data_IF_981735059240
#
_entry.id   IF_981735059240
#
_cell.length_a   1.000
_cell.length_b   1.000
_cell.length_c   1.000
_cell.angle_alpha   90.00
_cell.angle_beta   90.00
_cell.angle_gamma   90.00
#
_symmetry.space_group_name_H-M   'P 1'
#
loop_
_entity.id
_entity.type
_entity.pdbx_description
1 polymer ?
#
# COMPACT_ATOMS: atom_id res chain seq x y z
N UNK A 1 -8.19 1.05 -13.65
CA UNK A 1 -8.51 0.52 -12.99
C UNK A 1 -9.16 -1.30 -12.64
N UNK A 2 -9.76 -1.76 -14.01
CA UNK A 2 -10.04 -3.51 -13.90
C UNK A 2 -8.94 -4.34 -13.77
N UNK A 3 -7.60 -3.80 -14.18
CA UNK A 3 -6.64 -5.29 -14.07
C UNK A 3 -6.25 -5.17 -12.60
N UNK A 4 -6.29 -4.94 -11.56
CA UNK A 4 -6.18 -4.73 -10.32
C UNK A 4 -7.27 -6.05 -9.05
N UNK A 5 -8.69 -5.69 -10.22
CA UNK A 5 -9.35 -6.27 -9.68
C UNK A 5 -9.28 -8.06 -9.66
N UNK A 6 -8.87 -8.64 -10.77
CA UNK A 6 -8.55 -9.59 -10.57
C UNK A 6 -7.26 -10.29 -9.47
N UNK A 7 -5.85 -9.53 -9.49
CA UNK A 7 -4.97 -10.13 -8.75
C UNK A 7 -5.34 -9.72 -6.75
N UNK A 8 -5.99 -8.26 -6.53
CA UNK A 8 -6.49 -8.47 -5.60
C UNK A 8 -7.70 -9.35 -5.22
N UNK A 9 -8.79 -9.82 -6.45
CA UNK A 9 -10.00 -10.57 -5.64
C UNK A 9 -8.89 -11.89 -5.28
N UNK A 10 -7.75 -12.58 -5.83
CA UNK A 10 -7.15 -13.52 -5.79
C UNK A 10 -6.23 -13.77 -4.28
N UNK A 11 -5.98 -12.02 -3.85
CA UNK A 11 -4.77 -12.01 -2.62
C UNK A 11 -5.83 -11.51 -1.48
N UNK A 12 -6.83 -10.98 -1.70
CA UNK A 12 -7.96 -10.17 -0.58
C UNK A 12 -8.87 -11.25 -0.20
N UNK A 13 -9.29 -12.62 -1.26
CA UNK A 13 -9.91 -13.78 -1.07
C UNK A 13 -8.92 -14.44 0.06
N UNK A 14 -7.85 -14.20 -0.13
CA UNK A 14 -6.58 -15.40 0.66
C UNK A 14 -6.51 -14.30 1.85
N UNK A 15 -6.61 -13.64 2.22
CA UNK A 15 -6.18 -12.87 3.36
C UNK A 15 -7.63 -12.39 4.25
N UNK A 16 -8.62 -11.96 3.78
CA UNK A 16 -9.85 -11.58 4.50
C UNK A 16 -11.12 -12.67 4.72
N UNK A 17 -10.39 -14.23 3.97
CA UNK A 17 -10.35 -15.44 5.10
C UNK A 17 -9.53 -16.00 6.38
N UNK A 18 -9.06 -15.07 6.89
CA UNK A 18 -8.00 -15.04 7.65
C UNK A 18 -8.47 -14.63 9.01
N UNK A 19 -9.19 -13.83 8.92
CA UNK A 19 -10.06 -12.90 10.21
C UNK A 19 -11.45 -13.60 10.24
N UNK A 20 -12.70 -14.39 9.47
CA UNK A 20 -13.34 -14.91 9.01
C UNK A 20 -13.56 -16.27 9.10
N UNK A 21 -12.84 -17.47 9.56
CA UNK A 21 -13.40 -18.26 9.73
C UNK A 21 -13.22 -18.78 11.46
N UNK A 22 -13.99 -18.48 12.14
CA UNK A 22 -14.40 -19.08 13.26
C UNK A 22 -16.11 -19.84 13.20
N UNK A 23 -16.51 -19.61 12.37
CA UNK A 23 -18.32 -20.28 11.80
C UNK A 23 -18.80 -20.41 10.54
N UNK A 24 -18.68 -21.69 10.40
CA UNK A 24 -19.11 -22.35 9.16
C UNK A 24 -19.13 -22.22 7.58
N UNK A 25 -18.65 -23.14 7.50
CA UNK A 25 -18.55 -24.11 5.95
C UNK A 25 -18.76 -23.83 4.52
N UNK A 26 -18.00 -23.59 3.49
CA UNK A 26 -17.56 -24.44 2.47
C UNK A 26 -16.62 -24.54 1.77
N UNK A 27 -15.99 -25.49 1.87
CA UNK A 27 -14.62 -25.94 1.04
C UNK A 27 -14.13 -25.07 -0.03
N UNK A 28 -12.77 -24.57 0.44
CA UNK A 28 -11.80 -24.42 -0.37
C UNK A 28 -11.31 -24.60 0.43
N UNK A 29 -10.04 -25.69 0.98
CA UNK A 29 -9.19 -26.38 1.70
C UNK A 29 -8.15 -25.40 1.88
N UNK A 30 -8.06 -24.29 2.21
CA UNK A 30 -7.47 -23.47 2.95
C UNK A 30 -5.99 -24.10 3.45
N UNK A 31 -5.47 -25.01 4.01
CA UNK A 31 -4.78 -25.84 4.27
C UNK A 31 -3.99 -26.53 2.83
N UNK A 32 -4.07 -26.64 2.03
CA UNK A 32 -3.99 -27.35 0.66
C UNK A 32 -3.07 -26.25 -0.33
N UNK A 33 -3.86 -24.93 -0.03
CA UNK A 33 -2.39 -23.69 -0.92
C UNK A 33 -2.19 -23.13 -0.12
N UNK A 34 -2.26 -23.20 1.24
CA UNK A 34 -1.48 -22.75 2.65
C UNK A 34 0.13 -23.74 2.52
N UNK A 35 -0.11 -25.13 2.07
CA UNK A 35 0.90 -26.26 2.39
C UNK A 35 1.84 -26.11 0.98
N UNK A 36 0.69 -25.79 0.10
CA UNK A 36 1.95 -25.45 -1.49
C UNK A 36 2.37 -24.58 -1.64
N UNK A 37 1.93 -23.12 -1.21
CA UNK A 37 2.49 -21.56 -0.96
C UNK A 37 3.82 -21.53 -0.47
N UNK A 38 3.99 -22.54 1.12
CA UNK A 38 4.71 -22.72 1.70
C UNK A 38 5.90 -23.62 1.46
N UNK A 39 5.51 -24.16 0.58
CA UNK A 39 6.35 -25.58 -0.26
C UNK A 39 6.60 -25.21 -1.85
N UNK A 40 6.17 -23.94 -1.95
CA UNK A 40 6.54 -23.81 -3.40
C UNK A 40 7.90 -22.57 -3.69
N UNK A 41 7.26 -22.25 -4.64
CA UNK A 41 8.45 -20.93 -5.59
C UNK A 41 7.57 -19.53 -4.37
N UNK A 42 6.88 -19.54 -3.96
CA UNK A 42 6.04 -18.34 -2.96
C UNK A 42 6.64 -19.04 -1.47
N UNK A 43 7.43 -19.60 -0.98
CA UNK A 43 7.84 -19.58 0.29
C UNK A 43 8.36 -18.71 1.13
N UNK A 44 9.11 -17.90 0.55
CA UNK A 44 9.29 -16.48 0.53
C UNK A 44 8.69 -15.54 1.49
N UNK A 45 7.34 -15.61 0.45
CA UNK A 45 6.71 -14.72 1.19
C UNK A 45 5.74 -14.53 2.75
N UNK A 46 6.11 -16.37 3.05
CA UNK A 46 5.81 -16.95 4.10
C UNK A 46 6.96 -17.01 5.12
N UNK A 47 7.97 -17.14 4.73
CA UNK A 47 9.02 -17.23 5.32
C UNK A 47 9.66 -16.09 6.13
N UNK A 48 9.71 -16.12 7.85
CA UNK A 48 10.41 -15.07 8.09
C UNK A 48 12.05 -14.79 7.79
N UNK A 49 12.27 -13.75 7.98
CA UNK A 49 13.25 -12.93 8.11
C UNK A 49 14.60 -13.48 7.57
N UNK A 50 14.79 -13.82 6.17
CA UNK A 50 15.54 -14.25 5.61
C UNK A 50 16.49 -13.35 5.30
N UNK A 51 17.71 -12.94 5.31
CA UNK A 51 18.21 -11.40 5.26
C UNK A 51 17.79 -10.99 3.36
N UNK A 52 17.65 -11.74 2.91
CA UNK A 52 17.22 -11.58 1.55
C UNK A 52 15.62 -11.19 1.45
N UNK A 53 15.16 -11.16 2.29
CA UNK A 53 13.39 -11.22 2.69
C UNK A 53 13.07 -9.64 2.89
N UNK A 54 14.12 -9.37 4.06
CA UNK A 54 14.08 -7.58 4.55
C UNK A 54 14.03 -6.68 3.58
N UNK A 55 13.13 -5.57 3.94
CA UNK A 55 12.87 -4.46 2.88
C UNK A 55 13.89 -3.39 3.73
N UNK A 56 15.20 -3.02 3.58
CA UNK A 56 15.61 -1.84 4.27
C UNK A 56 14.74 -0.56 3.12
N UNK A 57 13.98 0.26 3.91
CA UNK A 57 12.99 1.09 3.61
C UNK A 57 14.06 2.32 3.41
N UNK A 58 14.30 3.27 3.39
CA UNK A 58 15.74 4.64 3.14
C UNK A 58 14.97 5.61 4.39
N UNK A 59 15.38 6.50 4.79
CA UNK A 59 15.74 7.07 5.79
C UNK A 59 14.39 8.31 5.29
N UNK A 60 14.70 8.84 3.79
CA UNK A 60 13.51 9.78 2.82
C UNK A 60 11.98 9.45 3.25
N UNK A 61 12.21 7.80 3.38
CA UNK A 61 10.47 7.10 3.30
C UNK A 61 9.99 7.07 5.20
N UNK A 62 10.81 7.21 5.99
CA UNK A 62 10.59 7.01 7.24
C UNK A 62 10.12 8.98 7.60
N UNK A 63 10.79 10.01 7.28
CA UNK A 63 10.65 11.05 7.58
C UNK A 63 9.15 11.75 6.48
N UNK A 64 8.75 10.79 5.18
CA UNK A 64 7.57 11.06 4.36
C UNK A 64 6.39 9.96 5.41
N UNK A 65 6.54 8.94 6.03
CA UNK A 65 5.45 8.51 7.10
C UNK A 65 5.62 9.29 7.99
N UNK A 66 6.47 10.15 8.44
CA UNK A 66 6.32 10.55 9.76
C UNK A 66 5.23 12.21 9.48
N UNK A 67 5.33 12.96 8.24
CA UNK A 67 4.85 13.78 7.92
C UNK A 67 3.25 13.01 7.47
N UNK A 68 2.80 12.11 6.94
CA UNK A 68 2.00 11.75 6.37
C UNK A 68 0.97 11.40 7.95
N UNK A 69 1.76 10.80 8.74
CA UNK A 69 0.58 11.09 10.70
C UNK A 69 0.67 12.38 11.33
N UNK A 70 1.00 13.34 10.40
CA UNK A 70 0.94 14.55 11.03
C UNK A 70 -0.43 15.61 10.39
N UNK A 71 -0.12 15.07 8.60
CA UNK A 71 -1.15 15.21 8.13
C UNK A 71 -2.36 14.74 8.36
N UNK A 72 -2.95 13.10 8.69
CA UNK A 72 -3.37 12.10 9.54
C UNK A 72 -4.59 13.06 10.34
N UNK A 73 -3.11 13.64 11.72
CA UNK A 73 -3.85 14.32 13.26
C UNK A 73 -4.42 15.50 12.63
N UNK A 74 -4.12 16.26 11.58
CA UNK A 74 -4.71 17.41 11.33
C UNK A 74 -6.14 17.30 10.64
N UNK A 75 -5.80 15.83 9.77
CA UNK A 75 -7.33 15.70 8.74
C UNK A 75 -8.36 15.36 9.66
N UNK A 76 -8.33 14.71 11.15
CA UNK A 76 -9.00 14.09 12.13
C UNK A 76 -9.48 14.98 12.83
N UNK A 77 -8.71 16.33 12.73
CA UNK A 77 -10.03 17.51 13.67
C UNK A 77 -10.67 18.17 12.63
N UNK A 78 -10.40 18.20 11.30
CA UNK A 78 -11.39 18.51 10.48
C UNK A 78 -12.43 17.60 9.98
N UNK A 79 -12.59 16.18 9.82
CA UNK A 79 -13.41 15.10 9.30
C UNK A 79 -13.09 14.01 10.62
N UNK A 80 -14.14 13.91 11.44
CA UNK A 80 -14.85 13.71 12.74
C UNK A 80 -14.82 11.90 12.47
N UNK A 81 -15.13 11.60 11.51
CA UNK A 81 -15.58 10.28 11.53
C UNK A 81 -15.02 8.78 10.64
N UNK A 82 -13.65 9.55 10.24
CA UNK A 82 -12.69 8.53 9.51
C UNK A 82 -10.82 8.21 10.36
N UNK A 83 -10.72 9.03 11.25
CA UNK A 83 -9.98 9.21 12.20
C UNK A 83 -9.18 7.48 12.38
N UNK A 84 -10.09 6.96 13.69
CA UNK A 84 -9.39 6.09 13.73
C UNK A 84 -9.41 4.84 12.49
N UNK A 85 -9.76 4.60 11.35
CA UNK A 85 -9.83 3.91 10.33
C UNK A 85 -7.94 4.48 9.77
N UNK A 86 -7.85 5.47 9.29
CA UNK A 86 -6.74 6.29 9.24
C UNK A 86 -5.62 5.53 9.62
N UNK A 87 -5.22 6.00 10.84
CA UNK A 87 -4.79 5.71 11.98
C UNK A 87 -4.57 4.25 12.07
N UNK A 88 -5.28 3.68 11.85
CA UNK A 88 -4.54 2.00 11.85
C UNK A 88 -4.40 1.95 10.81
N UNK A 89 -4.47 2.09 9.62
CA UNK A 89 -4.15 2.00 8.14
C UNK A 89 -3.00 2.34 8.18
N UNK A 90 -2.41 3.37 8.52
CA UNK A 90 -1.26 3.81 8.72
C UNK A 90 0.10 3.66 10.00
N UNK A 91 -0.34 2.66 10.99
CA UNK A 91 0.55 1.70 11.45
C UNK A 91 0.28 0.58 11.21
N UNK A 92 -0.20 0.07 10.34
CA UNK A 92 -0.01 -1.16 9.63
C UNK A 92 0.95 -0.99 8.74
N UNK A 93 0.74 0.19 7.79
CA UNK A 93 1.63 0.28 7.11
C UNK A 93 2.96 0.54 7.74
N UNK A 94 3.11 0.97 8.58
CA UNK A 94 4.67 1.36 9.27
C UNK A 94 5.43 0.29 9.95
N UNK A 95 3.88 -0.73 10.26
CA UNK A 95 4.73 -2.55 10.47
C UNK A 95 5.47 -2.92 9.32
N UNK A 96 4.77 -2.46 8.34
CA UNK A 96 4.84 -3.45 6.93
C UNK A 96 5.85 -3.45 6.61
N UNK A 97 6.27 -1.40 6.65
CA UNK A 97 7.45 -1.08 6.25
C UNK A 97 8.67 -1.69 6.78
N UNK A 98 9.41 -1.54 7.85
CA UNK A 98 10.09 -2.27 8.64
C UNK A 98 10.14 -3.98 8.92
N UNK A 99 9.45 -5.04 7.45
CA UNK A 99 8.92 -6.11 7.23
C UNK A 99 9.88 -6.69 6.15
N UNK A 100 9.18 -8.17 5.94
CA UNK A 100 9.34 -8.90 4.66
C UNK A 100 8.98 -8.04 3.75
N UNK A 101 9.65 -8.79 2.47
CA UNK A 101 8.47 -8.15 0.71
C UNK A 101 6.77 -8.39 1.27
N UNK A 102 6.78 -10.24 1.59
CA UNK A 102 5.63 -10.86 1.87
C UNK A 102 4.85 -9.43 2.89
N UNK A 103 4.52 -8.65 4.18
CA UNK A 103 4.17 -8.24 4.55
C UNK A 103 4.13 -6.60 3.81
N UNK A 104 4.78 -6.35 3.30
CA UNK A 104 4.62 -5.34 2.17
C UNK A 104 3.36 -5.65 1.06
N UNK A 105 3.46 -6.53 0.68
CA UNK A 105 2.33 -7.07 -0.02
C UNK A 105 0.92 -7.68 0.39
N UNK A 106 1.20 -7.91 1.41
CA UNK A 106 0.06 -8.13 2.98
C UNK A 106 -0.97 -6.94 3.27
N UNK A 107 -0.14 -5.97 3.06
CA UNK A 107 -0.47 -4.73 3.84
C UNK A 107 -1.77 -4.61 3.65
N UNK A 108 -2.49 -4.27 2.16
CA UNK A 108 -3.72 -4.21 1.76
C UNK A 108 -4.95 -4.71 2.63
N UNK A 109 -4.82 -6.03 2.83
CA UNK A 109 -5.66 -6.90 3.46
C UNK A 109 -5.47 -6.91 4.84
N UNK A 110 -4.64 -5.75 4.78
CA UNK A 110 -4.27 -5.40 6.91
C UNK A 110 -4.81 -4.34 7.31
N UNK A 111 -4.92 -3.50 6.27
CA UNK A 111 -5.46 -2.31 6.09
C UNK A 111 -6.85 -2.02 6.55
N UNK A 112 -7.89 -3.02 6.49
CA UNK A 112 -9.18 -2.99 6.98
C UNK A 112 -10.02 -2.43 5.55
N UNK A 113 -11.44 -3.67 5.87
CA UNK A 113 -12.58 -2.54 4.77
C UNK A 113 -13.35 -1.00 5.08
N UNK A 114 -13.17 -0.94 5.80
CA UNK A 114 -13.51 0.87 6.13
C UNK A 114 -12.41 1.64 5.38
N UNK A 115 -11.02 1.30 5.50
CA UNK A 115 -10.31 1.91 4.88
C UNK A 115 -10.57 1.92 3.29
N UNK A 116 -11.19 0.98 2.76
CA UNK A 116 -10.90 0.00 1.51
C UNK A 116 -12.25 1.04 0.80
N UNK A 117 -13.49 1.07 1.44
CA UNK A 117 -14.69 1.99 1.66
C UNK A 117 -13.68 3.97 1.39
N UNK A 118 -13.23 4.15 2.12
CA UNK A 118 -13.16 5.43 2.15
C UNK A 118 -12.25 5.70 0.80
N UNK A 119 -11.08 4.47 0.33
CA UNK A 119 -10.55 4.46 -0.69
C UNK A 119 -11.43 4.54 -1.97
N UNK A 120 -12.67 4.13 -2.07
CA UNK A 120 -13.50 4.04 -3.15
C UNK A 120 -14.71 5.56 -3.20
N UNK A 121 -14.25 5.88 -2.25
CA UNK A 121 -14.99 7.44 -2.40
C UNK A 121 -13.75 8.31 -2.46
N UNK A 122 -12.63 7.90 -2.95
CA UNK A 122 -11.83 8.82 -3.32
C UNK A 122 -11.05 10.05 -2.09
N UNK A 123 -11.46 9.51 -0.73
CA UNK A 123 -10.99 10.32 0.21
C UNK A 123 -9.62 10.57 0.20
N UNK A 124 -9.10 11.72 0.18
CA UNK A 124 -7.82 12.50 0.19
C UNK A 124 -7.03 12.06 1.24
N UNK A 125 -7.16 11.49 2.42
CA UNK A 125 -6.23 10.78 3.50
C UNK A 125 -6.18 9.78 2.86
N UNK A 126 -7.00 8.56 2.21
CA UNK A 126 -6.86 7.34 2.13
C UNK A 126 -6.22 7.00 0.77
N UNK A 127 -6.19 8.23 -0.37
CA UNK A 127 -5.22 8.04 -1.57
C UNK A 127 -3.73 8.59 -0.70
N UNK A 128 -3.71 9.32 0.17
CA UNK A 128 -2.18 9.72 0.54
C UNK A 128 -1.45 8.26 0.86
N UNK A 129 -2.47 7.54 2.28
CA UNK A 129 -1.96 6.51 2.82
C UNK A 129 -1.74 5.42 1.58
N UNK A 130 -2.53 4.86 0.36
CA UNK A 130 -1.83 4.12 -0.97
C UNK A 130 -1.17 4.41 -1.48
N UNK A 131 -0.75 5.93 -1.63
CA UNK A 131 0.70 6.56 -2.21
C UNK A 131 2.07 5.95 -1.56
N UNK A 132 2.03 5.73 -0.11
CA UNK A 132 3.07 5.55 0.42
C UNK A 132 3.12 3.99 0.04
N UNK A 133 2.30 3.46 -0.14
CA UNK A 133 2.13 2.04 -0.35
C UNK A 133 2.12 1.87 -1.63
N UNK A 134 2.58 2.60 -2.61
CA UNK A 134 2.92 2.66 -3.82
C UNK A 134 3.53 2.42 -4.26
N UNK A 135 4.74 3.35 -3.50
CA UNK A 135 6.46 3.70 -3.03
C UNK A 135 6.88 2.07 -2.58
N UNK A 136 6.22 1.72 -1.63
CA UNK A 136 6.86 0.83 -1.02
C UNK A 136 7.14 -0.48 -1.67
N UNK A 137 6.27 -0.60 -3.05
CA UNK A 137 6.18 -1.48 -3.66
C UNK A 137 7.28 -1.30 -4.94
N UNK A 138 7.23 -0.36 -5.23
CA UNK A 138 8.79 -0.06 -5.74
C UNK A 138 9.98 -0.35 -5.07
N UNK A 139 9.88 -0.55 -4.07
CA UNK A 139 11.00 -0.62 -2.50
C UNK A 139 11.18 -2.23 -3.33
N UNK A 140 10.34 -3.31 -4.13
CA UNK A 140 10.52 -4.74 -3.80
C UNK A 140 11.31 -4.91 -5.56
N UNK A 141 12.57 -4.41 -6.01
CA UNK A 141 13.71 -4.12 -6.90
C UNK A 141 13.61 -5.70 -7.33
N UNK A 142 13.60 -6.92 -6.51
CA UNK A 142 13.48 -8.76 -7.19
C UNK A 142 12.32 -9.00 -7.98
N UNK A 143 11.49 -7.56 -7.71
CA UNK A 143 9.86 -8.11 -8.31
C UNK A 143 9.47 -6.74 -8.95
N UNK A 144 9.66 -7.38 -10.49
CA UNK A 144 9.28 -6.46 -11.57
C UNK A 144 7.83 -5.77 -11.76
N UNK A 145 7.10 -7.04 -11.29
CA UNK A 145 5.91 -6.75 -11.22
C UNK A 145 5.29 -5.75 -10.68
N UNK A 146 5.76 -6.00 -8.89
CA UNK A 146 5.54 -5.07 -8.13
C UNK A 146 6.11 -3.87 -8.20
N UNK A 147 7.19 -3.59 -8.59
CA UNK A 147 7.62 -2.27 -9.10
C UNK A 147 7.04 -1.28 -10.30
N UNK A 148 6.82 -2.39 -11.54
CA UNK A 148 5.72 -1.71 -12.14
C UNK A 148 4.28 -1.27 -11.82
N UNK A 149 3.90 -2.22 -10.81
CA UNK A 149 2.43 -1.74 -9.95
C UNK A 149 2.47 -0.71 -9.20
N UNK A 150 3.39 -0.68 -8.37
CA UNK A 150 3.73 0.79 -6.95
C UNK A 150 3.94 2.19 -8.38
N UNK A 151 4.57 1.70 -9.47
CA UNK A 151 4.79 3.00 -10.55
C UNK A 151 3.01 3.46 -10.70
N UNK A 152 2.43 2.30 -11.54
CA UNK A 152 1.20 2.65 -12.15
C UNK A 152 0.00 2.85 -11.04
N UNK A 153 0.17 2.83 -10.14
CA UNK A 153 -0.68 3.15 -8.54
C UNK A 153 -0.13 4.58 -8.41
N UNK A 154 1.00 4.62 -8.00
CA UNK A 154 1.37 6.45 -8.02
C UNK A 154 0.82 7.29 -8.93
N UNK A 155 0.79 6.74 -10.25
CA UNK A 155 0.13 7.85 -11.28
C UNK A 155 -1.04 7.91 -10.88
N UNK A 156 -1.81 6.78 -10.76
CA UNK A 156 -3.82 6.52 -10.76
C UNK A 156 -4.13 7.41 -9.60
N UNK A 157 -3.12 7.37 -8.14
CA UNK A 157 -3.36 7.90 -7.13
C UNK A 157 -3.09 9.68 -7.18
N UNK A 158 -2.07 10.19 -7.85
CA UNK A 158 -1.58 11.16 -8.41
C UNK A 158 -3.11 11.79 -9.21
N UNK A 159 -3.74 11.36 -9.84
CA UNK A 159 -4.38 11.60 -10.71
C UNK A 159 -5.71 11.83 -9.77
N UNK A 160 -6.47 11.17 -8.99
CA UNK A 160 -7.18 11.21 -7.82
C UNK A 160 -6.79 12.15 -7.02
N UNK A 161 -5.69 12.61 -6.26
CA UNK A 161 -5.59 13.49 -5.55
C UNK A 161 -5.47 15.20 -6.23
N UNK A 162 -5.41 15.06 -7.63
CA UNK A 162 -5.56 16.64 -8.38
C UNK A 162 -6.76 16.43 -8.21
N UNK A 163 -7.70 15.75 -9.14
CA UNK A 163 -8.69 16.13 -9.29
C UNK A 163 -9.50 16.54 -7.74
N UNK A 164 -9.88 15.72 -6.64
CA UNK A 164 -10.45 16.03 -4.92
C UNK A 164 -9.96 17.32 -4.85
N UNK A 165 -8.37 18.05 -5.37
CA UNK A 165 -8.12 19.05 -5.11
C UNK A 165 -8.63 20.30 -6.04
N UNK A 166 -8.88 19.71 -7.45
CA UNK A 166 -10.15 21.09 -8.30
C UNK A 166 -11.03 21.04 -7.74
N UNK A 167 -11.92 20.21 -7.24
CA UNK A 167 -13.03 20.01 -6.87
C UNK A 167 -13.47 21.12 -5.56
N UNK A 168 -12.52 20.64 -4.64
CA UNK A 168 -12.29 21.81 -3.42
C UNK A 168 -11.94 23.28 -3.54
N UNK A 169 -11.23 24.00 -4.44
CA UNK A 169 -11.53 25.05 -5.43
C UNK A 169 -10.24 25.78 -3.80
N UNK A 170 -9.10 25.27 -3.79
CA UNK A 170 -8.24 25.65 -2.84
C UNK A 170 -7.69 27.21 -3.28
N UNK A 171 -7.02 28.15 -1.98
CA UNK A 171 -6.48 29.32 -2.08
C UNK A 171 -5.07 29.00 -1.92
N UNK A 172 -4.56 28.44 -2.59
CA UNK A 172 -3.00 27.36 -2.69
C UNK A 172 -2.78 26.54 -2.67
N UNK A 173 -1.26 25.89 -3.05
CA UNK A 173 -1.34 24.45 -3.24
C UNK A 173 -1.89 23.61 -2.05
N UNK A 174 -2.41 22.36 -2.33
CA UNK A 174 -3.09 21.25 -1.94
C UNK A 174 -1.69 20.98 -0.57
N UNK A 175 -2.06 20.61 0.32
CA UNK A 175 -1.26 20.30 1.65
C UNK A 175 -0.40 18.84 1.57
N UNK A 176 -1.28 18.04 0.75
CA UNK A 176 -0.43 16.65 0.05
C UNK A 176 0.63 17.41 -0.76
N UNK A 177 0.99 18.39 -2.00
CA UNK A 177 1.78 18.64 -2.60
C UNK A 177 2.47 18.09 -2.34
N UNK A 178 3.72 18.05 -1.45
CA UNK A 178 5.08 17.78 -0.92
C UNK A 178 5.38 16.37 -0.81
N UNK A 179 4.43 15.89 -0.24
CA UNK A 179 3.76 13.91 -0.13
C UNK A 179 4.34 13.75 -1.96
N UNK A 180 3.44 14.21 -2.52
CA UNK A 180 3.38 13.85 -4.50
C UNK A 180 4.78 14.12 -4.92
N UNK A 181 5.06 15.47 -4.32
CA UNK A 181 6.38 15.51 -5.61
C UNK A 181 7.78 14.56 -4.96
N UNK A 182 7.57 13.99 -3.31
CA UNK A 182 8.82 13.22 -3.15
C UNK A 182 8.30 12.00 -3.78
N UNK A 183 6.69 11.31 -3.59
CA UNK A 183 6.81 10.13 -4.59
C UNK A 183 6.95 10.22 -5.99
N UNK A 184 7.06 10.94 -6.51
CA UNK A 184 7.64 11.35 -7.87
C UNK A 184 9.07 11.51 -7.81
N UNK A 185 9.28 11.84 -7.54
CA UNK A 185 10.59 11.70 -7.07
C UNK A 185 11.47 10.67 -6.73
N UNK A 186 11.09 9.61 -6.02
CA UNK A 186 11.31 8.20 -5.89
C UNK A 186 10.97 7.48 -7.16
N UNK A 187 9.78 7.67 -7.91
CA UNK A 187 9.63 7.05 -9.17
C UNK A 187 10.68 7.38 -10.11
N UNK A 188 11.29 8.50 -10.74
CA UNK A 188 12.14 9.38 -11.12
C UNK A 188 13.60 8.75 -11.13
N UNK A 189 14.29 8.56 -10.08
CA UNK A 189 15.58 7.96 -9.36
C UNK A 189 15.31 6.52 -9.76
N UNK A 190 14.14 5.84 -9.58
CA UNK A 190 14.75 4.47 -9.81
C UNK A 190 13.99 4.24 -11.20
N UNK A 191 14.08 4.75 -12.08
CA UNK A 191 13.98 4.99 -13.78
C UNK A 191 15.45 5.22 -13.83
N UNK A 192 16.17 5.79 -13.79
CA UNK A 192 17.66 5.99 -13.74
C UNK A 192 18.88 5.05 -13.52
N UNK A 193 18.33 4.31 -12.16
CA UNK A 193 19.37 3.20 -12.00
C UNK A 193 19.12 2.00 -12.51
N UNK A 194 18.38 2.27 -14.01
CA UNK A 194 18.03 1.00 -14.59
C UNK A 194 17.60 1.22 -16.11
N UNK A 195 18.92 0.98 -16.67
CA UNK A 195 19.81 1.50 -18.10
C UNK A 195 18.85 0.10 -19.02
N UNK A 196 17.67 -0.17 -19.05
CA UNK A 196 17.33 -1.34 -20.23
C UNK A 196 18.30 -2.01 -21.03
N UNK A 197 19.28 -2.94 -20.91
CA UNK A 197 20.18 -3.27 -21.62
C UNK A 197 21.41 -4.25 -21.09
N UNK A 198 20.93 -5.28 -20.48
CA UNK A 198 21.90 -6.32 -20.46
C UNK A 198 21.48 -7.89 -20.59
#
# INVERSE_FOLDING_TARGET
>A
MKLWQCVFHQVSYYLHYQTLIADTVHFVPIGLCRKWLESGPFQWIFGSKSSENIVVVDEDYNAALLHLKELNSEYETINITGGATFSHAISSLSFCSDGSKGRILAWLAMAGQEFMTKLEESDPMALLIMLHWAVLLMNLDDLWWARNAGRRLLEDVAVALEKTSFEARPIGPPRWAETLDWARSVSKQRESTNPIGS
#
